data_IF_293700706793
#
_entry.id   IF_293700706793
#
_cell.length_a   1.000
_cell.length_b   1.000
_cell.length_c   1.000
_cell.angle_alpha   90.00
_cell.angle_beta   90.00
_cell.angle_gamma   90.00
#
_symmetry.space_group_name_H-M   'P 1'
#
loop_
_entity.id
_entity.type
_entity.pdbx_description
1 polymer ?
#
# COMPACT_ATOMS: atom_id res chain seq x y z
N UNK A 1 42.85 -4.94 -17.39
CA UNK A 1 42.08 -5.04 -16.26
C UNK A 1 41.23 -4.05 -16.06
N UNK A 2 40.35 -4.30 -16.71
CA UNK A 2 39.35 -3.57 -17.05
C UNK A 2 38.52 -3.33 -15.77
N UNK A 3 38.15 -2.01 -14.86
CA UNK A 3 37.68 -1.65 -14.24
C UNK A 3 35.92 -1.62 -14.31
N UNK A 4 35.05 -2.54 -13.94
CA UNK A 4 33.85 -2.41 -14.11
C UNK A 4 33.68 -1.58 -13.13
N UNK A 5 33.19 -0.27 -14.02
CA UNK A 5 32.45 0.93 -13.27
C UNK A 5 30.93 0.35 -13.12
N UNK A 6 30.93 0.15 -11.62
CA UNK A 6 29.88 -0.45 -10.71
C UNK A 6 29.02 0.72 -11.09
N UNK A 7 28.40 1.19 -11.83
CA UNK A 7 27.25 2.22 -12.64
C UNK A 7 26.11 1.75 -11.65
N UNK A 8 25.88 2.12 -9.98
CA UNK A 8 25.09 1.96 -9.07
C UNK A 8 24.09 2.94 -10.01
N UNK A 9 22.74 2.49 -10.49
CA UNK A 9 21.36 3.45 -11.17
C UNK A 9 21.03 3.28 -10.02
N UNK A 10 20.85 4.33 -9.23
CA UNK A 10 20.63 4.49 -7.73
C UNK A 10 19.19 4.37 -8.31
N UNK A 11 18.24 4.13 -9.20
CA UNK A 11 17.09 4.44 -9.39
C UNK A 11 16.22 2.98 -10.05
N UNK A 12 17.26 1.93 -10.05
CA UNK A 12 16.99 1.00 -10.37
C UNK A 12 16.64 -0.14 -9.16
N UNK A 13 15.70 -0.47 -8.68
CA UNK A 13 15.70 -1.58 -7.48
C UNK A 13 16.17 -3.16 -7.95
N UNK A 14 17.65 -3.32 -7.48
CA UNK A 14 18.54 -4.53 -7.97
C UNK A 14 17.83 -5.87 -7.27
N UNK A 15 18.40 -6.93 -8.32
CA UNK A 15 17.64 -8.50 -8.60
C UNK A 15 18.13 -8.64 -7.49
N UNK A 16 17.82 -10.23 -6.22
CA UNK A 16 18.00 -10.66 -5.46
C UNK A 16 17.55 -9.78 -3.77
N UNK A 17 18.08 -10.09 -2.78
CA UNK A 17 17.92 -10.22 -1.57
C UNK A 17 17.67 -8.37 -1.65
N UNK A 18 18.61 -7.15 -2.09
CA UNK A 18 18.23 -6.07 -2.25
C UNK A 18 17.10 -5.32 -2.13
N UNK A 19 16.33 -6.49 -2.98
CA UNK A 19 14.47 -5.93 -3.09
C UNK A 19 13.83 -5.55 -1.91
N UNK A 20 14.38 -6.17 -0.56
CA UNK A 20 13.83 -6.41 0.60
C UNK A 20 14.18 -4.87 1.10
N UNK A 21 15.49 -4.61 1.02
CA UNK A 21 15.80 -2.90 1.49
C UNK A 21 14.81 -1.94 0.78
N UNK A 22 14.82 -1.98 -0.38
CA UNK A 22 14.15 -0.94 -1.17
C UNK A 22 12.69 -1.04 -0.98
N UNK A 23 11.98 -2.20 -1.03
CA UNK A 23 10.21 -2.50 -0.75
C UNK A 23 10.29 -1.91 0.86
N UNK A 24 10.44 -2.35 1.76
CA UNK A 24 10.94 -1.51 3.08
C UNK A 24 11.12 0.46 2.58
N UNK A 25 12.26 0.50 2.16
CA UNK A 25 12.43 2.36 1.76
C UNK A 25 10.91 2.68 1.27
N UNK A 26 10.19 2.38 -0.02
CA UNK A 26 9.28 2.18 -0.62
C UNK A 26 8.08 2.27 -0.01
N UNK A 27 8.25 1.57 1.49
CA UNK A 27 6.55 1.24 2.09
C UNK A 27 6.67 2.87 2.93
N UNK A 28 7.73 3.15 3.74
CA UNK A 28 7.94 4.24 4.47
C UNK A 28 7.98 5.40 3.44
N UNK A 29 8.37 5.39 2.40
CA UNK A 29 7.99 6.69 1.63
C UNK A 29 6.27 7.03 1.25
N UNK A 30 5.81 5.65 1.21
CA UNK A 30 4.36 5.77 0.74
C UNK A 30 3.22 6.07 2.68
N UNK A 31 4.21 5.42 3.32
CA UNK A 31 3.07 6.11 4.74
C UNK A 31 3.57 7.61 4.90
N UNK A 32 4.60 7.93 4.85
CA UNK A 32 5.27 9.65 4.86
C UNK A 32 3.95 10.37 4.00
N UNK A 33 3.96 9.84 2.29
CA UNK A 33 3.31 10.70 1.15
C UNK A 33 1.70 11.03 1.80
N UNK A 34 1.44 9.36 2.08
CA UNK A 34 0.20 9.33 2.55
C UNK A 34 -0.45 10.42 3.70
N UNK A 35 0.23 10.22 4.42
CA UNK A 35 0.32 10.87 5.90
C UNK A 35 0.08 12.20 5.34
N UNK A 36 0.89 12.92 4.55
CA UNK A 36 0.85 14.38 3.85
C UNK A 36 -0.08 14.57 2.89
N UNK A 37 -0.78 13.93 2.40
CA UNK A 37 -2.50 14.03 1.23
C UNK A 37 -3.14 13.60 2.77
N UNK A 38 -3.18 12.62 3.24
CA UNK A 38 -4.25 13.32 4.43
C UNK A 38 -4.59 14.11 5.24
N UNK A 39 -3.43 14.57 5.66
CA UNK A 39 -3.45 16.17 6.47
C UNK A 39 -3.55 16.68 5.38
N UNK A 40 -3.13 16.78 4.28
CA UNK A 40 -4.14 18.15 3.36
C UNK A 40 -5.29 17.69 2.98
N UNK A 41 -6.36 17.00 3.53
CA UNK A 41 -7.71 16.41 3.16
C UNK A 41 -8.45 16.86 4.47
N UNK A 42 -7.62 16.44 5.58
CA UNK A 42 -8.50 16.58 6.83
C UNK A 42 -9.50 17.92 7.01
N UNK A 43 -8.63 19.38 6.75
CA UNK A 43 -9.18 20.45 7.28
C UNK A 43 -10.34 20.85 6.29
N UNK A 44 -11.05 20.05 4.89
CA UNK A 44 -12.09 20.09 4.27
C UNK A 44 -13.37 19.37 5.13
N UNK A 45 -12.97 18.42 6.02
CA UNK A 45 -14.18 18.09 6.63
C UNK A 45 -15.31 18.89 7.07
N UNK A 46 -15.02 19.79 7.58
CA UNK A 46 -15.80 20.58 8.63
C UNK A 46 -16.35 21.75 7.32
N UNK A 47 -16.03 21.85 5.91
CA UNK A 47 -17.19 22.32 5.13
C UNK A 47 -17.47 21.43 4.51
N UNK A 48 -17.76 20.40 4.65
CA UNK A 48 -18.24 19.05 3.64
C UNK A 48 -19.61 18.17 4.30
N UNK A 49 -19.03 18.44 5.63
CA UNK A 49 -19.92 17.18 6.74
C UNK A 49 -20.19 18.42 7.52
N UNK A 50 -20.40 19.49 8.10
CA UNK A 50 -21.13 20.87 8.81
C UNK A 50 -20.69 20.21 10.41
N UNK A 51 -20.33 20.97 11.45
CA UNK A 51 -20.04 21.07 12.72
C UNK A 51 -21.00 19.95 13.59
N UNK A 52 -21.99 19.57 12.92
CA UNK A 52 -23.11 18.72 13.84
C UNK A 52 -22.86 16.91 13.34
N UNK A 53 -21.98 16.94 12.20
CA UNK A 53 -22.09 15.15 11.26
C UNK A 53 -20.99 14.51 11.83
N UNK A 54 -21.26 13.64 13.04
CA UNK A 54 -19.78 12.93 13.40
C UNK A 54 -19.70 11.72 12.57
N UNK A 55 -20.56 11.11 12.14
CA UNK A 55 -20.58 9.78 11.18
C UNK A 55 -20.00 10.50 9.79
N UNK A 56 -20.45 11.72 9.15
CA UNK A 56 -20.11 12.16 7.61
C UNK A 56 -18.43 12.57 7.95
N UNK A 57 -18.14 12.69 8.93
CA UNK A 57 -16.75 13.58 9.48
C UNK A 57 -15.96 12.40 9.61
N UNK A 58 -16.60 11.13 9.97
CA UNK A 58 -15.75 9.79 10.30
C UNK A 58 -15.30 9.28 8.78
N UNK A 59 -16.27 9.51 7.70
CA UNK A 59 -16.59 8.86 6.75
C UNK A 59 -15.98 9.51 5.68
N UNK A 60 -15.53 10.69 5.72
CA UNK A 60 -14.83 11.68 5.24
C UNK A 60 -13.16 11.02 5.72
N UNK A 61 -12.59 10.77 6.37
CA UNK A 61 -11.16 10.89 7.10
C UNK A 61 -11.07 9.56 6.09
N UNK A 62 -12.14 8.23 6.40
CA UNK A 62 -11.70 7.26 5.91
C UNK A 62 -11.84 7.16 4.17
N UNK A 63 -12.16 7.88 3.95
CA UNK A 63 -12.19 8.14 2.52
C UNK A 63 -10.49 8.79 2.26
N UNK A 64 -10.46 9.76 2.88
CA UNK A 64 -9.44 10.48 2.66
C UNK A 64 -7.89 9.92 2.82
N UNK A 65 -8.20 8.45 4.47
CA UNK A 65 -7.26 8.04 4.36
C UNK A 65 -6.73 6.80 3.56
N UNK A 66 -7.98 5.95 3.44
CA UNK A 66 -6.95 5.03 1.74
C UNK A 66 -7.32 5.89 0.59
N UNK A 67 -7.88 6.76 0.18
CA UNK A 67 -7.55 7.01 -0.84
C UNK A 67 -6.25 7.85 -1.15
N UNK A 68 -5.96 8.84 0.12
CA UNK A 68 -4.14 8.90 0.35
C UNK A 68 -3.09 7.94 -0.23
N UNK A 69 -3.56 6.67 0.86
CA UNK A 69 -2.51 5.57 1.09
C UNK A 69 -2.41 4.61 -0.17
N UNK A 70 -3.58 4.98 -1.55
CA UNK A 70 -3.55 4.12 -2.28
C UNK A 70 -2.46 5.26 -3.67
N UNK A 71 -2.99 6.22 -3.50
CA UNK A 71 -1.91 6.88 -4.32
C UNK A 71 -0.76 7.09 -3.65
N UNK A 72 -0.38 7.22 -2.89
CA UNK A 72 0.99 7.35 -1.96
C UNK A 72 1.65 6.02 -2.56
N UNK A 73 1.16 4.92 -2.70
CA UNK A 73 2.06 3.55 -3.07
C UNK A 73 2.25 3.61 -4.59
N UNK A 74 1.63 4.14 -5.42
CA UNK A 74 2.11 4.60 -6.70
C UNK A 74 3.26 5.49 -6.96
N UNK A 75 3.35 6.01 -6.29
CA UNK A 75 4.48 6.97 -6.25
C UNK A 75 6.31 6.51 -6.40
N UNK A 76 5.99 5.47 -4.66
CA UNK A 76 7.50 4.33 -4.73
C UNK A 76 6.98 2.90 -6.04
N UNK A 77 6.30 2.80 -6.14
CA UNK A 77 6.30 1.75 -7.16
C UNK A 77 6.53 2.27 -8.75
N UNK A 78 6.89 3.65 -9.21
CA UNK A 78 6.67 4.14 -10.01
C UNK A 78 8.60 4.74 -10.27
N UNK A 79 8.87 5.33 -8.71
CA UNK A 79 10.11 6.24 -8.79
C UNK A 79 11.13 4.87 -8.51
N UNK A 80 10.90 3.98 -7.38
CA UNK A 80 11.62 3.03 -7.43
C UNK A 80 11.51 1.76 -8.08
N UNK A 81 10.79 1.47 -8.99
CA UNK A 81 10.65 0.40 -10.15
C UNK A 81 10.20 -0.25 -9.75
N UNK A 82 9.46 -0.69 -8.22
CA UNK A 82 9.51 -1.82 -7.65
C UNK A 82 8.47 -2.97 -8.42
N UNK A 83 7.71 -2.26 -9.24
CA UNK A 83 6.61 -3.15 -10.13
C UNK A 83 5.09 -3.10 -9.68
N UNK A 84 4.26 -3.66 -10.20
CA UNK A 84 2.69 -3.31 -9.73
C UNK A 84 2.73 -4.30 -9.09
N UNK A 85 3.11 -5.29 -8.80
CA UNK A 85 2.88 -6.63 -8.09
C UNK A 85 3.24 -5.98 -6.28
N UNK A 86 4.13 -5.17 -5.90
CA UNK A 86 4.29 -4.79 -4.91
C UNK A 86 2.87 -3.41 -4.78
N UNK A 87 2.81 -2.48 -5.76
CA UNK A 87 1.87 -2.07 -5.65
C UNK A 87 0.46 -2.60 -5.20
N UNK A 88 -0.04 -3.61 -6.05
CA UNK A 88 -1.10 -4.88 -5.70
C UNK A 88 -1.18 -5.29 -4.00
N UNK A 89 0.03 -5.91 -3.98
CA UNK A 89 0.48 -6.21 -2.30
C UNK A 89 -0.33 -5.18 -1.35
N UNK A 90 0.69 -3.91 -1.59
CA UNK A 90 0.46 -3.07 -0.30
C UNK A 90 -1.65 -2.68 -0.75
N UNK A 91 -2.12 -2.24 -1.85
CA UNK A 91 -3.29 -1.97 -1.95
C UNK A 91 -3.95 -3.09 -1.25
N UNK A 92 -4.07 -4.77 -2.01
CA UNK A 92 -4.76 -5.70 -0.79
C UNK A 92 -4.67 -5.77 0.81
N UNK A 93 -3.62 -5.17 1.44
CA UNK A 93 -2.89 -5.06 2.94
C UNK A 93 -4.24 -4.01 3.45
N UNK A 94 -3.95 -3.15 2.41
CA UNK A 94 -4.46 -1.72 3.03
C UNK A 94 -5.78 -1.83 2.51
N UNK A 95 -6.56 -2.25 1.29
CA UNK A 95 -8.35 -2.76 1.59
C UNK A 95 -8.76 -3.35 2.41
N UNK A 96 -7.84 -4.39 3.13
CA UNK A 96 -7.92 -5.06 4.20
C UNK A 96 -8.27 -4.67 5.31
N UNK A 97 -7.45 -3.06 5.76
CA UNK A 97 -7.41 -2.12 6.65
C UNK A 97 -8.66 -1.99 7.48
N UNK A 98 -9.89 -1.78 7.03
CA UNK A 98 -11.44 -1.98 7.75
C UNK A 98 -11.86 -2.82 8.52
N UNK A 99 -11.12 -4.40 8.11
CA UNK A 99 -11.59 -5.88 8.90
C UNK A 99 -10.57 -5.87 9.96
N UNK A 100 -9.39 -5.18 10.10
CA UNK A 100 -8.72 -5.05 11.30
C UNK A 100 -9.01 -4.28 11.97
N UNK A 101 -9.44 -3.04 11.77
CA UNK A 101 -9.91 -2.00 12.78
C UNK A 101 -10.73 -2.66 13.97
N UNK A 102 -11.79 -3.53 13.55
CA UNK A 102 -12.54 -4.08 15.00
C UNK A 102 -12.46 -5.40 15.43
N UNK A 103 -11.17 -6.10 14.90
CA UNK A 103 -10.72 -7.35 15.68
C UNK A 103 -9.22 -7.94 15.54
N UNK A 104 -7.88 -6.64 15.06
CA UNK A 104 -7.47 -7.31 15.10
C UNK A 104 -6.42 -6.86 16.42
N UNK A 105 -5.47 -7.88 17.03
CA UNK A 105 -4.88 -7.08 18.36
C UNK A 105 -4.05 -6.53 17.59
N UNK A 106 -2.78 -5.77 18.34
CA UNK A 106 -1.98 -4.76 17.73
C UNK A 106 -0.71 -5.66 17.08
N UNK A 107 -0.61 -6.76 17.93
CA UNK A 107 0.46 -7.60 17.24
C UNK A 107 0.10 -7.94 16.04
N UNK A 108 -1.04 -8.39 15.55
CA UNK A 108 -1.40 -8.67 14.44
C UNK A 108 -0.92 -7.35 13.45
N UNK A 109 -1.52 -6.24 13.94
CA UNK A 109 -1.18 -4.92 12.83
C UNK A 109 0.51 -5.14 12.57
N UNK A 110 1.07 -4.87 13.48
CA UNK A 110 2.56 -5.30 13.40
C UNK A 110 3.05 -6.22 12.55
N UNK A 111 2.69 -7.54 12.84
CA UNK A 111 3.16 -8.27 11.94
C UNK A 111 2.76 -8.12 10.35
N UNK A 112 1.41 -7.60 9.94
CA UNK A 112 1.26 -7.15 9.28
C UNK A 112 2.20 -6.56 8.21
N UNK A 113 1.95 -5.16 8.86
CA UNK A 113 2.75 -3.93 8.69
C UNK A 113 4.32 -4.34 8.40
N UNK A 114 5.01 -5.23 8.76
CA UNK A 114 5.96 -5.33 8.69
C UNK A 114 6.07 -6.70 7.77
N UNK A 115 5.66 -7.50 7.69
CA UNK A 115 4.90 -8.79 6.69
C UNK A 115 4.91 -8.45 5.38
N UNK A 116 4.10 -7.48 5.32
CA UNK A 116 4.07 -6.53 3.94
C UNK A 116 4.98 -6.47 2.97
N UNK A 117 6.06 -5.41 3.18
CA UNK A 117 6.97 -5.10 2.29
C UNK A 117 8.04 -6.38 2.16
N UNK A 118 8.42 -7.39 2.79
CA UNK A 118 9.05 -8.44 2.73
C UNK A 118 7.81 -9.59 1.85
N UNK A 119 6.58 -9.85 1.98
CA UNK A 119 5.72 -10.39 0.72
C UNK A 119 6.10 -9.47 -0.06
N UNK A 120 5.92 -8.53 -0.85
CA UNK A 120 5.85 -8.16 -1.71
C UNK A 120 7.66 -7.88 -2.88
N UNK A 121 8.73 -7.48 -1.92
CA UNK A 121 10.13 -7.77 -2.32
C UNK A 121 10.04 -9.52 -2.28
N UNK A 122 9.76 -10.37 -1.98
CA UNK A 122 9.49 -11.82 -2.37
C UNK A 122 8.97 -11.88 -3.58
N UNK A 123 7.72 -11.50 -3.81
CA UNK A 123 7.12 -11.65 -4.91
C UNK A 123 7.13 -11.03 -6.01
N UNK A 124 8.53 -9.87 -6.27
CA UNK A 124 8.74 -9.09 -6.93
C UNK A 124 10.30 -9.77 -7.11
N UNK A 125 11.27 -10.48 -6.03
CA UNK A 125 12.69 -10.92 -6.20
C UNK A 125 13.19 -11.37 -7.66
N UNK A 126 12.80 -11.81 -8.72
CA UNK A 126 13.24 -12.54 -9.43
C UNK A 126 13.23 -10.82 -10.81
N UNK A 127 12.56 -9.70 -10.74
CA UNK A 127 12.18 -8.81 -11.26
C UNK A 127 11.79 -9.20 -12.52
N UNK A 128 11.88 -8.50 -13.82
CA UNK A 128 11.40 -8.53 -15.10
C UNK A 128 11.10 -9.46 -15.75
N UNK A 129 11.55 -11.05 -15.49
CA UNK A 129 11.30 -12.32 -15.81
C UNK A 129 9.74 -12.78 -14.66
N UNK A 130 9.09 -12.34 -15.47
CA UNK A 130 7.58 -12.31 -14.36
C UNK A 130 6.69 -13.95 -15.31
N UNK A 131 6.58 -14.95 -14.77
CA UNK A 131 5.54 -15.50 -15.13
C UNK A 131 4.25 -15.43 -15.07
N UNK A 132 3.41 -15.89 -16.23
CA UNK A 132 2.10 -14.95 -16.57
C UNK A 132 1.28 -15.38 -15.22
N UNK A 133 0.94 -16.49 -14.25
CA UNK A 133 0.05 -16.21 -13.37
C UNK A 133 -0.07 -15.38 -12.26
N UNK A 134 1.00 -14.93 -12.07
CA UNK A 134 1.06 -13.69 -10.88
C UNK A 134 0.34 -12.59 -10.94
N UNK A 135 -0.14 -12.31 -11.95
CA UNK A 135 -0.77 -10.95 -12.28
C UNK A 135 -2.59 -11.29 -11.47
N UNK A 136 -2.80 -12.73 -11.99
CA UNK A 136 -3.99 -13.27 -11.46
C UNK A 136 -4.11 -13.15 -10.01
N UNK A 137 -2.92 -13.50 -9.13
CA UNK A 137 -3.20 -13.32 -7.70
C UNK A 137 -3.27 -12.48 -7.35
N UNK A 138 -2.98 -11.14 -7.59
CA UNK A 138 -2.57 -10.11 -7.09
C UNK A 138 -3.59 -9.04 -7.50
N UNK A 139 -4.64 -9.26 -8.83
CA UNK A 139 -6.25 -9.07 -8.97
C UNK A 139 -7.22 -10.28 -8.18
N UNK A 140 -6.85 -11.22 -8.01
CA UNK A 140 -8.26 -11.64 -7.17
C UNK A 140 -7.92 -11.19 -5.83
N UNK A 141 -6.52 -10.90 -4.84
CA UNK A 141 -6.41 -10.38 -3.35
C UNK A 141 -6.63 -8.96 -3.84
N UNK A 142 -6.92 -8.46 -4.59
CA UNK A 142 -7.44 -6.99 -4.49
C UNK A 142 -9.32 -7.11 -4.64
N UNK A 143 -9.77 -8.25 -6.02
CA UNK A 143 -10.73 -8.71 -5.77
C UNK A 143 -11.28 -9.30 -4.52
N UNK A 144 -10.48 -9.83 -3.79
CA UNK A 144 -10.89 -10.80 -2.42
C UNK A 144 -10.99 -9.43 -1.28
N UNK A 145 -10.12 -9.05 -1.21
CA UNK A 145 -9.66 -7.24 0.07
C UNK A 145 -11.21 -6.10 -0.71
N UNK A 146 -11.48 -6.34 -1.92
CA UNK A 146 -13.05 -4.90 -1.94
C UNK A 146 -14.00 -5.89 -1.77
N UNK A 147 -14.45 -7.14 -2.54
CA UNK A 147 -15.15 -8.08 -2.19
C UNK A 147 -15.14 -7.95 -0.85
N UNK A 148 -14.56 -7.97 0.29
CA UNK A 148 -14.23 -8.17 1.95
C UNK A 148 -15.28 -6.65 2.38
N UNK A 149 -13.97 -5.99 1.50
CA UNK A 149 -13.99 -4.44 2.60
C UNK A 149 -16.00 -4.10 2.14
N UNK A 150 -16.60 -4.65 1.12
CA UNK A 150 -18.01 -3.70 0.55
C UNK A 150 -18.83 -4.30 0.98
N UNK A 151 -18.75 -5.94 1.42
CA UNK A 151 -19.47 -7.17 2.63
C UNK A 151 -19.45 -6.44 4.11
N UNK A 152 -18.15 -6.23 4.80
CA UNK A 152 -18.37 -5.03 6.06
C UNK A 152 -19.03 -3.99 6.14
N UNK A 153 -18.75 -3.06 4.63
CA UNK A 153 -19.40 -1.62 4.88
C UNK A 153 -21.14 -2.22 4.68
N UNK A 154 -21.41 -2.80 3.67
CA UNK A 154 -23.00 -3.40 3.60
C UNK A 154 -23.50 -4.31 4.75
N UNK A 155 -22.74 -4.57 5.70
CA UNK A 155 -23.19 -5.22 7.04
C UNK A 155 -23.14 -4.47 8.03
N UNK A 156 -22.70 -3.20 7.94
CA UNK A 156 -23.03 -2.02 8.99
C UNK A 156 -23.77 -0.93 9.07
N UNK A 157 -24.56 -1.18 7.49
CA UNK A 157 -25.78 -0.32 7.33
C UNK A 157 -27.15 -1.29 7.39
#
# INVERSE_FOLDING_TARGET
MDEQEIRFRVAEAPVGGGRIAWSYLGTLLAALVATLLWAAWSPFGGGFCGPDNPTCELGWNIVGFLGALVLALALPAYVLRLGWEWWGVGAAVLLGTPVWGDGATPRTILIVALGMPLLAALLTWRGPARPRWRPWLVVGLLALAVAGSALVLLLLF
#
